data_IF_382898797728
#
_entry.id   IF_382898797728
#
_cell.length_a   1.000
_cell.length_b   1.000
_cell.length_c   1.000
_cell.angle_alpha   90.00
_cell.angle_beta   90.00
_cell.angle_gamma   90.00
#
_symmetry.space_group_name_H-M   'P 1'
#
loop_
_entity.id
_entity.type
_entity.pdbx_description
1 polymer ?
#
# COMPACT_ATOMS: atom_id res chain seq x y z
N UNK A 1 10.09 -10.23 0.58
CA UNK A 1 10.89 -10.18 1.98
C UNK A 1 10.58 -8.29 2.17
N UNK A 2 9.71 -7.99 3.35
CA UNK A 2 9.69 -6.75 3.73
C UNK A 2 8.99 -6.43 4.88
N UNK A 3 8.74 -5.39 5.24
CA UNK A 3 7.44 -5.12 6.25
C UNK A 3 6.48 -4.30 5.38
N UNK A 4 5.73 -4.80 5.15
CA UNK A 4 4.05 -4.88 4.24
C UNK A 4 2.90 -4.92 5.05
N UNK A 5 2.48 -3.54 4.38
CA UNK A 5 1.09 -3.58 5.24
C UNK A 5 -0.35 -3.92 4.15
N UNK A 6 -0.43 -5.18 3.90
CA UNK A 6 -1.81 -5.60 3.24
C UNK A 6 -3.02 -4.85 3.33
N UNK A 7 -4.05 -4.45 2.88
CA UNK A 7 -5.02 -4.37 3.29
C UNK A 7 -6.12 -4.35 1.76
N UNK A 8 -7.23 -4.59 2.59
CA UNK A 8 -8.29 -4.61 1.57
C UNK A 8 -9.47 -3.43 2.10
N UNK A 9 -10.01 -2.40 0.62
CA UNK A 9 -11.09 -1.52 1.10
C UNK A 9 -12.53 -2.05 0.80
N UNK A 10 -13.43 -2.32 1.00
CA UNK A 10 -14.95 -2.31 0.72
C UNK A 10 -15.89 -1.56 1.06
N UNK A 11 -17.02 -1.14 0.01
CA UNK A 11 -18.26 -0.61 0.70
C UNK A 11 -19.37 -1.53 0.41
N UNK A 12 -20.57 -1.43 0.75
CA UNK A 12 -21.90 -1.41 0.83
C UNK A 12 -22.72 -1.02 -0.44
N UNK A 13 -21.78 0.35 -0.05
CA UNK A 13 -22.66 1.87 -1.16
C UNK A 13 -22.73 1.23 -2.55
N UNK A 14 -23.27 1.28 -3.37
CA UNK A 14 -23.52 0.96 -4.60
C UNK A 14 -23.99 2.05 -5.40
N UNK A 15 -23.98 3.22 -5.44
CA UNK A 15 -24.04 4.70 -6.50
C UNK A 15 -22.47 5.11 -6.03
N UNK A 16 -21.91 5.97 -7.20
CA UNK A 16 -20.62 6.30 -7.41
C UNK A 16 -20.63 7.84 -6.22
N UNK A 17 -22.13 8.75 -6.28
CA UNK A 17 -22.32 9.74 -5.39
C UNK A 17 -21.77 9.32 -4.16
N UNK A 18 -22.13 7.95 -3.38
CA UNK A 18 -21.93 7.63 -2.32
C UNK A 18 -20.44 7.47 -1.93
N UNK A 19 -20.01 6.53 -2.61
CA UNK A 19 -18.81 5.88 -2.77
C UNK A 19 -17.53 7.61 -2.99
N UNK A 20 -17.92 8.14 -3.71
CA UNK A 20 -17.15 9.65 -3.83
C UNK A 20 -17.26 10.54 -2.61
N UNK A 21 -18.47 10.31 -1.97
CA UNK A 21 -18.60 11.23 -0.58
C UNK A 21 -17.63 10.65 0.84
N UNK A 22 -17.75 9.22 0.42
CA UNK A 22 -16.77 8.26 1.74
C UNK A 22 -14.99 8.73 1.45
N UNK A 23 -14.54 8.57 -0.30
CA UNK A 23 -13.23 8.64 -0.68
C UNK A 23 -12.80 10.29 -0.20
N UNK A 24 -13.57 11.74 -0.60
CA UNK A 24 -13.62 12.81 0.08
C UNK A 24 -13.63 12.92 1.28
N UNK A 25 -14.67 12.47 2.17
CA UNK A 25 -14.13 12.88 3.99
C UNK A 25 -13.01 11.71 4.00
N UNK A 26 -12.78 10.83 3.50
CA UNK A 26 -11.29 10.36 4.12
C UNK A 26 -9.98 10.71 3.87
N UNK A 27 -9.75 11.36 2.58
CA UNK A 27 -9.24 12.48 1.87
C UNK A 27 -9.39 13.53 3.07
N UNK A 28 -9.93 14.11 3.32
CA UNK A 28 -10.47 15.53 4.27
C UNK A 28 -9.49 14.93 5.48
N UNK A 29 -10.24 13.98 5.98
CA UNK A 29 -9.19 13.42 7.38
C UNK A 29 -7.82 13.09 6.96
N UNK A 30 -7.74 12.49 6.01
CA UNK A 30 -6.02 12.20 5.96
C UNK A 30 -5.55 13.70 5.82
N UNK A 31 -5.76 14.20 5.28
CA UNK A 31 -5.13 16.03 5.44
C UNK A 31 -4.23 16.95 6.84
N UNK A 32 -5.38 16.40 7.79
CA UNK A 32 -5.19 16.26 8.84
C UNK A 32 -3.85 15.53 9.94
N UNK A 33 -3.61 14.72 9.22
CA UNK A 33 -2.71 13.66 9.76
C UNK A 33 -1.44 14.38 9.09
N UNK A 34 -0.03 13.99 9.93
CA UNK A 34 1.29 14.06 9.40
C UNK A 34 1.57 13.11 8.44
N UNK A 35 1.54 13.33 7.08
CA UNK A 35 1.63 12.71 5.98
C UNK A 35 2.91 13.83 5.01
N UNK A 36 3.48 12.76 4.69
CA UNK A 36 4.53 13.89 3.21
C UNK A 36 3.40 14.17 2.56
N UNK A 37 2.55 13.94 1.73
CA UNK A 37 1.49 14.16 0.60
C UNK A 37 0.16 13.32 0.93
N UNK A 38 -0.75 14.16 0.42
CA UNK A 38 -2.06 13.63 0.06
C UNK A 38 -2.52 14.36 -1.25
N UNK A 39 -2.71 13.18 -2.54
CA UNK A 39 -2.53 13.78 -3.13
C UNK A 39 -3.91 14.44 -3.68
N UNK A 40 -4.60 14.86 -5.25
CA UNK A 40 -6.27 15.08 -5.04
C UNK A 40 -7.00 13.93 -5.34
N UNK A 41 -8.39 13.87 -5.52
CA UNK A 41 -9.35 12.92 -5.48
C UNK A 41 -8.89 12.63 -7.40
N UNK A 42 -8.66 11.56 -7.59
CA UNK A 42 -8.21 10.77 -8.90
C UNK A 42 -9.54 9.55 -9.39
N UNK A 43 -10.19 10.17 -9.98
CA UNK A 43 -11.18 9.46 -10.78
C UNK A 43 -10.90 9.34 -12.15
N UNK A 44 -10.79 7.41 -12.66
CA UNK A 44 -10.52 7.62 -13.52
C UNK A 44 -11.92 6.05 -14.29
N UNK A 45 -12.29 6.40 -15.50
CA UNK A 45 -12.81 5.47 -15.81
C UNK A 45 -12.94 5.28 -17.47
N UNK A 46 -13.39 3.65 -17.57
CA UNK A 46 -12.79 3.28 -18.82
C UNK A 46 -11.79 3.15 -19.65
N UNK A 47 -11.53 3.39 -20.36
CA UNK A 47 -9.67 3.07 -20.88
C UNK A 47 -9.02 3.62 -20.09
N UNK A 48 -9.36 4.64 -19.25
CA UNK A 48 -8.46 5.36 -18.05
C UNK A 48 -7.85 4.09 -17.49
N UNK A 49 -8.54 3.11 -17.00
CA UNK A 49 -8.60 1.98 -16.09
C UNK A 49 -7.62 0.93 -16.35
N UNK A 50 -7.21 0.98 -17.63
CA UNK A 50 -6.33 -0.14 -18.59
C UNK A 50 -5.08 0.55 -18.41
N UNK A 51 -3.46 -0.40 -17.91
CA UNK A 51 -2.34 -0.36 -17.75
C UNK A 51 -1.51 0.29 -19.71
N UNK A 52 -2.36 -0.28 -20.63
CA UNK A 52 -1.85 -0.04 -21.56
C UNK A 52 -2.41 1.57 -22.12
N UNK A 53 -3.30 2.56 -21.62
CA UNK A 53 -3.82 3.56 -22.12
C UNK A 53 -3.99 4.62 -20.63
N UNK A 54 -3.90 4.33 -19.68
CA UNK A 54 -3.61 5.32 -18.20
C UNK A 54 -2.72 6.13 -18.38
N UNK A 55 -2.40 7.24 -17.61
CA UNK A 55 -1.44 8.19 -17.67
C UNK A 55 -0.75 7.36 -16.75
N UNK A 56 0.86 7.61 -17.05
CA UNK A 56 2.11 7.39 -15.89
C UNK A 56 2.05 7.65 -14.52
N UNK A 57 1.37 8.95 -14.37
CA UNK A 57 0.59 9.54 -13.43
C UNK A 57 0.20 8.38 -12.54
N UNK A 58 -0.97 7.49 -13.34
CA UNK A 58 -1.81 6.86 -12.29
C UNK A 58 -1.61 5.23 -12.41
N UNK A 59 -0.36 5.04 -13.06
CA UNK A 59 0.05 3.64 -13.59
C UNK A 59 0.23 2.85 -12.47
N UNK A 60 0.84 3.08 -11.10
CA UNK A 60 1.08 2.11 -9.97
C UNK A 60 -0.65 2.25 -9.17
N UNK A 61 -1.25 3.05 -9.09
CA UNK A 61 -2.58 2.88 -8.83
C UNK A 61 -3.76 1.77 -9.71
N UNK A 62 -3.45 1.79 -10.92
CA UNK A 62 -4.04 1.50 -12.31
C UNK A 62 -3.34 -0.15 -11.91
N UNK A 63 -2.31 -0.41 -12.08
CA UNK A 63 -1.63 -1.72 -11.67
C UNK A 63 -2.25 -2.37 -10.51
N UNK A 64 -2.24 -1.51 -9.06
CA UNK A 64 -2.93 -2.86 -8.10
C UNK A 64 -4.74 -2.39 -7.97
N UNK A 65 -5.74 -1.33 -8.95
CA UNK A 65 -6.77 -1.89 -9.06
C UNK A 65 -7.26 -3.34 -9.94
N UNK A 66 -6.81 -3.70 -10.12
CA UNK A 66 -6.55 -4.99 -11.01
C UNK A 66 -6.92 -6.15 -10.42
N UNK A 67 -8.31 -6.75 -10.67
CA UNK A 67 -8.67 -7.94 -9.95
C UNK A 67 -7.44 -9.33 -10.72
N UNK A 68 -6.92 -9.94 -10.07
CA UNK A 68 -6.58 -11.34 -10.00
C UNK A 68 -7.42 -12.43 -10.69
N UNK A 69 -8.32 -13.09 -11.06
CA UNK A 69 -8.86 -14.32 -11.85
C UNK A 69 -7.94 -15.23 -12.16
N UNK A 70 -7.64 -16.41 -10.92
CA UNK A 70 -7.11 -17.24 -11.32
C UNK A 70 -7.60 -18.15 -11.43
N UNK A 71 -7.82 -18.90 -13.29
CA UNK A 71 -8.43 -19.91 -13.39
C UNK A 71 -7.55 -21.39 -13.07
N UNK A 72 -8.21 -22.38 -13.74
CA UNK A 72 -7.29 -23.63 -13.23
C UNK A 72 -5.86 -23.42 -13.86
N UNK A 73 -5.61 -23.03 -15.42
CA UNK A 73 -4.28 -22.64 -15.69
C UNK A 73 -3.90 -21.52 -16.22
N UNK A 74 -4.58 -19.98 -15.79
CA UNK A 74 -4.20 -19.06 -16.47
C UNK A 74 -4.79 -18.14 -15.49
N UNK A 75 -3.91 -16.99 -15.32
CA UNK A 75 -4.38 -15.83 -14.23
C UNK A 75 -4.37 -14.39 -15.48
N UNK A 76 -5.88 -14.23 -15.05
CA UNK A 76 -6.28 -12.86 -16.19
C UNK A 76 -6.43 -11.39 -15.38
N UNK A 77 -5.56 -10.53 -15.20
CA UNK A 77 -5.71 -9.29 -15.12
C UNK A 77 -6.85 -8.46 -15.40
N UNK A 78 -8.22 -8.41 -14.79
CA UNK A 78 -9.32 -7.73 -15.15
C UNK A 78 -9.28 -6.60 -14.48
N UNK A 79 -9.09 -5.13 -15.45
CA UNK A 79 -9.12 -3.61 -15.34
C UNK A 79 -10.46 -3.80 -14.35
N UNK A 80 -10.82 -2.89 -13.73
CA UNK A 80 -12.70 -2.03 -13.24
C UNK A 80 -13.36 -1.05 -14.33
N UNK A 81 -13.93 -1.24 -13.90
CA UNK A 81 -14.73 -0.26 -15.00
C UNK A 81 -14.76 1.12 -14.28
N UNK A 82 -14.61 1.49 -12.70
CA UNK A 82 -14.41 2.69 -12.60
C UNK A 82 -13.51 2.33 -11.77
N UNK A 83 -12.12 3.97 -11.01
CA UNK A 83 -11.10 3.49 -10.09
C UNK A 83 -12.04 5.06 -9.53
N UNK A 84 -11.74 4.95 -8.01
CA UNK A 84 -12.29 6.43 -7.19
C UNK A 84 -11.14 5.86 -5.86
N UNK A 85 -10.30 7.31 -5.86
CA UNK A 85 -9.77 7.57 -4.77
C UNK A 85 -8.63 8.57 -4.73
N UNK A 86 -7.11 8.30 -3.84
CA UNK A 86 -6.74 9.26 -4.06
C UNK A 86 -5.19 8.38 -3.29
N UNK A 87 -4.15 9.05 -3.66
CA UNK A 87 -2.65 8.46 -2.89
C UNK A 87 -1.82 9.54 -2.04
N UNK A 88 -1.27 8.58 -0.93
CA UNK A 88 -1.13 9.37 0.35
C UNK A 88 0.32 8.58 0.35
N UNK A 89 1.20 9.56 0.80
CA UNK A 89 2.49 8.69 1.28
C UNK A 89 2.87 9.25 2.68
N UNK A 90 2.78 8.13 3.67
CA UNK A 90 3.35 8.53 5.35
C UNK A 90 4.65 8.97 5.48
N UNK A 91 5.39 8.84 4.68
CA UNK A 91 6.81 9.20 5.22
C UNK A 91 7.98 9.16 4.29
N UNK A 92 8.89 9.64 4.05
CA UNK A 92 10.10 9.51 2.93
C UNK A 92 10.98 7.83 3.10
N UNK A 93 10.64 7.37 1.91
CA UNK A 93 11.29 6.03 2.17
C UNK A 93 9.91 4.94 2.09
N UNK A 94 9.12 5.61 2.32
CA UNK A 94 7.95 4.53 2.06
C UNK A 94 6.97 4.26 0.93
N UNK A 95 6.60 3.19 0.49
CA UNK A 95 5.39 2.92 -0.31
C UNK A 95 4.10 3.83 -0.41
N UNK A 96 3.73 4.30 -1.65
CA UNK A 96 2.71 5.29 -1.56
C UNK A 96 1.22 4.38 -0.89
N UNK A 97 0.62 5.01 0.06
CA UNK A 97 -0.73 4.04 0.50
C UNK A 97 -1.87 4.36 -0.50
N UNK A 98 -1.97 3.66 -1.03
CA UNK A 98 -3.41 3.85 -2.15
C UNK A 98 -4.70 3.53 -1.31
N UNK A 99 -5.44 4.65 -1.52
CA UNK A 99 -6.71 4.45 -0.71
C UNK A 99 -8.31 4.71 -2.05
N UNK A 100 -8.53 3.61 -2.44
CA UNK A 100 -9.47 3.69 -3.42
C UNK A 100 -10.41 2.69 -3.19
N UNK A 101 -11.05 3.02 -4.33
CA UNK A 101 -12.59 1.50 -4.18
C UNK A 101 -12.62 1.31 -5.75
N UNK A 102 -12.97 0.55 -6.05
CA UNK A 102 -12.88 -0.14 -8.01
C UNK A 102 -14.00 -1.06 -7.80
N UNK A 103 -14.98 -0.21 -8.89
CA UNK A 103 -15.77 -0.52 -9.40
C UNK A 103 -16.18 -2.12 -10.58
N UNK A 104 -16.04 -2.92 -9.46
CA UNK A 104 -16.01 -4.76 -10.23
C UNK A 104 -17.15 -4.60 -11.63
N UNK A 105 -16.71 -5.59 -12.26
CA UNK A 105 -17.80 -6.09 -13.42
C UNK A 105 -19.05 -6.70 -12.65
N UNK A 106 -18.88 -6.94 -11.73
CA UNK A 106 -20.44 -7.78 -10.28
C UNK A 106 -20.98 -6.67 -9.91
N UNK A 107 -20.49 -5.76 -10.24
CA UNK A 107 -20.78 -4.03 -9.58
C UNK A 107 -20.33 -3.53 -8.28
N UNK A 108 -19.60 -4.85 -7.42
CA UNK A 108 -18.99 -4.57 -5.80
C UNK A 108 -17.99 -3.39 -6.30
N UNK A 109 -18.05 -2.29 -5.03
CA UNK A 109 -16.84 -1.56 -4.80
C UNK A 109 -15.35 -2.04 -3.74
N UNK A 110 -14.71 -2.76 -4.51
CA UNK A 110 -13.79 -3.20 -3.33
C UNK A 110 -12.04 -2.49 -4.31
N UNK A 111 -11.12 -2.95 -3.25
CA UNK A 111 -9.71 -2.40 -3.97
C UNK A 111 -8.85 -3.21 -2.91
N UNK A 112 -7.43 -3.63 -3.46
CA UNK A 112 -6.62 -4.31 -2.66
C UNK A 112 -5.23 -3.79 -2.76
N UNK A 113 -4.38 -3.86 -1.80
CA UNK A 113 -3.43 -3.14 -2.29
C UNK A 113 -2.14 -3.60 -0.79
N UNK A 114 -1.16 -3.24 -1.17
CA UNK A 114 0.05 -2.92 -0.09
C UNK A 114 0.93 -1.64 0.17
N UNK A 115 1.31 -1.61 1.08
CA UNK A 115 2.51 -0.55 1.36
C UNK A 115 3.36 -0.74 2.44
N UNK A 116 4.51 -1.22 1.69
CA UNK A 116 6.05 -1.38 2.19
C UNK A 116 6.08 -0.18 3.07
N UNK A 117 6.81 -0.31 4.16
CA UNK A 117 7.83 0.81 5.14
C UNK A 117 9.15 0.71 5.65
N UNK A 118 9.22 -0.77 5.16
CA UNK A 118 10.54 -0.48 5.83
C UNK A 118 11.76 0.09 5.41
N UNK A 119 12.09 0.80 4.18
CA UNK A 119 13.32 1.87 4.00
C UNK A 119 12.95 3.33 4.52
N UNK A 120 11.70 3.47 4.82
CA UNK A 120 11.97 4.79 5.80
C UNK A 120 12.51 4.59 6.79
N UNK A 121 13.09 3.25 7.65
CA UNK A 121 14.58 3.45 8.64
C UNK A 121 15.78 3.61 7.87
N UNK A 122 15.57 4.09 6.39
CA UNK A 122 17.31 4.90 6.41
C UNK A 122 17.60 6.00 6.90
N UNK A 123 18.94 5.85 7.56
CA UNK A 123 19.13 6.45 8.18
C UNK A 123 19.32 8.04 7.30
N UNK A 124 19.34 8.09 5.98
CA UNK A 124 18.70 9.28 4.67
C UNK A 124 17.87 9.86 5.12
N UNK A 125 16.81 8.93 5.10
CA UNK A 125 15.06 9.17 5.66
C UNK A 125 14.73 9.66 7.05
N UNK A 126 15.61 9.39 7.91
CA UNK A 126 15.41 9.75 9.44
C UNK A 126 15.28 8.16 10.13
N UNK A 127 15.67 7.46 9.70
CA UNK A 127 16.11 6.54 10.72
C UNK A 127 15.12 5.40 11.38
N UNK A 128 14.86 4.94 12.57
CA UNK A 128 13.98 4.33 12.82
C UNK A 128 12.65 5.07 13.24
N UNK A 129 13.18 6.39 13.88
CA UNK A 129 12.10 7.07 14.20
C UNK A 129 11.06 7.69 13.17
N UNK A 130 11.14 7.72 11.79
CA UNK A 130 10.81 7.58 10.62
C UNK A 130 10.00 6.45 10.13
N UNK A 131 10.54 5.44 10.41
CA UNK A 131 9.96 4.63 9.87
C UNK A 131 8.47 4.01 11.27
N UNK A 132 9.07 4.11 12.37
CA UNK A 132 7.52 4.01 13.36
C UNK A 132 6.84 5.65 12.81
N UNK A 133 6.96 6.72 12.16
CA UNK A 133 6.27 7.51 12.15
C UNK A 133 5.85 7.02 11.07
N UNK A 134 6.11 6.19 9.83
CA UNK A 134 5.53 6.08 8.63
C UNK A 134 4.60 5.00 8.71
N UNK A 135 5.34 4.24 9.55
CA UNK A 135 4.36 2.96 9.64
C UNK A 135 2.76 3.26 10.17
N UNK A 136 3.19 3.58 11.35
CA UNK A 136 2.03 4.39 12.31
C UNK A 136 0.89 5.41 11.35
N UNK A 137 1.88 5.97 10.37
CA UNK A 137 0.27 6.95 9.91
C UNK A 137 0.27 6.38 8.92
N UNK A 138 0.58 5.11 7.86
CA UNK A 138 -0.43 4.33 7.33
C UNK A 138 -1.48 3.05 7.70
N UNK A 139 -1.17 2.94 9.24
CA UNK A 139 -1.76 2.60 10.27
C UNK A 139 -2.99 3.31 10.66
N UNK A 140 -2.91 4.70 10.93
CA UNK A 140 -4.32 5.41 11.14
C UNK A 140 -4.68 5.93 10.30
N UNK A 141 -4.45 5.67 8.51
CA UNK A 141 -4.67 6.39 7.92
C UNK A 141 -6.14 4.90 7.10
N UNK A 142 -5.29 3.63 7.67
CA UNK A 142 -6.42 2.53 7.72
C UNK A 142 -7.35 2.69 9.06
N UNK A 143 -7.55 3.63 10.07
CA UNK A 143 -8.15 3.47 11.13
C UNK A 143 -9.20 4.65 10.60
N UNK A 144 -8.98 5.38 9.98
CA UNK A 144 -9.81 6.64 9.21
C UNK A 144 -10.44 5.87 7.96
N UNK A 145 -10.23 5.05 7.37
CA UNK A 145 -10.92 4.43 6.40
C UNK A 145 -11.89 3.84 6.90
N UNK A 146 -11.97 3.13 7.90
CA UNK A 146 -12.83 2.36 8.96
C UNK A 146 -14.04 3.33 9.77
N UNK A 147 -13.23 4.38 10.02
CA UNK A 147 -14.26 5.66 10.27
C UNK A 147 -15.00 6.07 9.72
N UNK A 148 -14.68 6.21 8.16
CA UNK A 148 -15.66 7.03 7.14
C UNK A 148 -16.49 5.58 6.49
N UNK A 149 -16.65 4.67 6.87
CA UNK A 149 -17.62 3.56 6.72
C UNK A 149 -16.95 2.62 5.72
N UNK A 150 -15.93 2.22 5.64
CA UNK A 150 -15.97 1.30 4.80
C UNK A 150 -15.34 0.36 5.59
N UNK A 151 -15.60 -1.09 5.24
CA UNK A 151 -15.02 -2.77 5.65
C UNK A 151 -13.48 -2.54 5.45
N UNK A 152 -12.90 -2.34 6.30
CA UNK A 152 -11.07 -2.55 5.98
C UNK A 152 -10.67 -3.99 6.63
N UNK A 153 -10.04 -4.91 5.59
CA UNK A 153 -9.28 -5.97 6.19
C UNK A 153 -7.72 -5.72 6.23
N UNK A 154 -7.19 -5.98 7.16
CA UNK A 154 -5.79 -5.69 7.19
C UNK A 154 -4.97 -6.98 7.58
N UNK A 155 -3.75 -7.22 6.93
CA UNK A 155 -2.85 -8.46 7.39
C UNK A 155 -0.96 -7.38 7.32
N UNK A 156 -0.65 -7.07 8.11
CA UNK A 156 0.01 -6.36 8.85
C UNK A 156 0.99 -7.39 8.79
N UNK A 157 2.22 -7.95 8.16
CA UNK A 157 3.34 -8.44 8.41
C UNK A 157 4.49 -8.61 9.79
N UNK A 158 3.92 -7.17 10.49
CA UNK A 158 4.97 -7.22 11.46
C UNK A 158 3.51 -7.28 13.32
N UNK A 159 2.18 -7.31 12.81
CA UNK A 159 1.49 -7.20 13.27
C UNK A 159 1.19 -6.19 14.28
N UNK A 160 1.62 -5.29 13.97
CA UNK A 160 1.92 -4.01 14.54
C UNK A 160 -0.16 -3.10 14.32
N UNK A 161 -0.71 -3.95 13.70
CA UNK A 161 -2.37 -3.84 13.17
C UNK A 161 -3.27 -4.28 14.46
N UNK A 162 -2.29 -5.12 14.82
CA UNK A 162 -3.01 -6.27 15.77
C UNK A 162 -2.81 -5.45 17.55
N UNK A 163 -1.52 -5.44 17.72
CA UNK A 163 -0.94 -5.28 19.24
C UNK A 163 -0.83 -3.46 19.21
N UNK A 164 -0.80 -2.67 18.53
CA UNK A 164 -0.36 -1.66 18.67
C UNK A 164 0.71 -0.87 19.29
N UNK A 165 1.62 -2.07 19.50
CA UNK A 165 2.45 -1.99 20.40
C UNK A 165 3.96 -1.28 19.23
N UNK A 166 4.58 0.41 19.92
CA UNK A 166 5.67 0.63 18.98
C UNK A 166 6.94 -0.32 19.23
N UNK A 167 7.24 -1.18 20.30
CA UNK A 167 8.43 -1.97 20.99
C UNK A 167 8.29 -2.79 19.99
N UNK A 168 7.75 -3.21 19.79
CA UNK A 168 7.28 -4.89 18.79
C UNK A 168 7.35 -4.75 17.88
N UNK A 169 6.60 -3.23 17.11
CA UNK A 169 7.55 -2.96 15.59
C UNK A 169 8.16 -2.68 15.67
N UNK A 170 9.08 -1.78 16.75
CA UNK A 170 10.83 -1.43 16.60
C UNK A 170 11.46 -2.66 16.41
N UNK A 171 11.04 -3.86 17.18
CA UNK A 171 11.75 -4.99 17.23
C UNK A 171 11.71 -5.75 15.83
N UNK A 172 10.59 -5.81 15.15
CA UNK A 172 10.50 -6.38 14.24
C UNK A 172 11.23 -5.75 12.89
N UNK A 173 11.30 -4.73 13.02
CA UNK A 173 12.04 -3.59 12.18
C UNK A 173 13.99 -4.15 12.43
N UNK A 174 14.18 -4.23 13.78
CA UNK A 174 15.83 -4.71 13.86
C UNK A 174 15.94 -6.11 13.47
N UNK A 175 15.13 -7.49 13.59
CA UNK A 175 14.66 -8.34 13.30
C UNK A 175 14.68 -8.82 11.43
N UNK A 176 14.07 -7.63 10.81
CA UNK A 176 14.24 -7.67 9.36
C UNK A 176 15.46 -7.00 9.38
N UNK A 177 16.19 -5.90 9.27
CA UNK A 177 17.54 -5.43 9.13
C UNK A 177 18.80 -6.46 9.20
N UNK A 178 18.57 -7.49 10.12
CA UNK A 178 19.61 -8.00 10.62
C UNK A 178 19.42 -9.30 9.55
N UNK A 179 18.09 -9.64 9.03
CA UNK A 179 18.18 -10.41 8.25
C UNK A 179 18.25 -10.13 6.84
N UNK A 180 18.31 -8.82 5.90
CA UNK A 180 18.93 -8.35 5.03
C UNK A 180 20.65 -7.92 5.29
N UNK A 181 21.39 -7.86 6.47
CA UNK A 181 22.51 -7.63 6.76
C UNK A 181 23.06 -9.04 5.98
N UNK A 182 22.55 -10.10 6.24
CA UNK A 182 22.87 -12.00 7.19
C UNK A 182 22.93 -12.30 4.96
N UNK A 183 21.91 -11.72 4.57
CA UNK A 183 21.61 -11.93 2.90
C UNK A 183 22.58 -11.12 2.07
N UNK A 184 23.09 -10.37 2.53
CA UNK A 184 24.13 -9.21 1.57
C UNK A 184 25.32 -10.05 1.98
N UNK A 185 25.50 -10.29 3.49
CA UNK A 185 26.99 -10.93 3.73
C UNK A 185 27.28 -12.32 2.81
N UNK A 186 25.87 -13.18 2.54
CA UNK A 186 26.18 -14.49 2.21
C UNK A 186 26.59 -14.14 0.29
N UNK A 187 26.16 -13.00 -0.17
CA UNK A 187 25.80 -12.57 -1.67
C UNK A 187 27.57 -12.13 -1.81
N UNK A 188 27.61 -11.73 -0.77
CA UNK A 188 29.22 -10.63 -1.29
C UNK A 188 30.42 -11.73 -0.88
N UNK A 189 29.87 -12.74 0.06
CA UNK A 189 30.69 -14.37 0.04
C UNK A 189 30.81 -15.10 -1.33
N UNK A 190 29.66 -15.44 -1.93
CA UNK A 190 29.09 -16.02 -3.18
C UNK A 190 29.90 -15.40 -4.55
N UNK A 191 30.14 -14.22 -4.61
CA UNK A 191 30.86 -13.74 -5.76
C UNK A 191 32.10 -13.66 -5.34
N UNK A 192 32.78 -13.60 -4.29
CA UNK A 192 33.95 -13.82 -3.96
C UNK A 192 34.63 -15.54 -4.53
N UNK A 193 33.54 -16.33 -4.42
CA UNK A 193 33.93 -17.76 -5.17
C UNK A 193 33.91 -17.78 -6.66
N UNK A 194 33.54 -17.25 -7.22
CA UNK A 194 33.57 -16.86 -8.41
C UNK A 194 34.66 -16.16 -9.20
N UNK A 195 35.53 -15.64 -8.56
CA UNK A 195 36.92 -14.52 -8.75
C UNK A 195 37.84 -15.63 -8.41
N UNK A 196 37.91 -16.55 -8.10
CA UNK A 196 38.92 -17.35 -7.81
C UNK A 196 39.53 -19.11 -8.55
N UNK A 197 38.52 -18.90 -10.07
CA UNK A 197 38.87 -19.49 -10.86
C UNK A 197 39.21 -19.23 -12.15
N UNK A 198 40.05 -18.99 -12.59
CA UNK A 198 41.06 -18.34 -13.38
C UNK A 198 42.61 -18.56 -13.11
#
# INVERSE_FOLDING_TARGET
MGITIHYSLKTDEQTEEEVRKIIHNLREQALELDLVSVSDIIELTGEECDLSTCDKANRTLVTHARLDISGEDEVELLAPAKIIGFVANPGIGSEACHMALCKRANGEWNFHVFCKTQYASDAGHGGVANFLKSHTSAIKLLDLASTAGLEVTVRDECGYWQHRDEAILKESLETMNKHIETVVERLSEGDGNLLRLN
#
